data_IF_857042334653
#
_entry.id   IF_857042334653
#
_cell.length_a   1.000
_cell.length_b   1.000
_cell.length_c   1.000
_cell.angle_alpha   90.00
_cell.angle_beta   90.00
_cell.angle_gamma   90.00
#
_symmetry.space_group_name_H-M   'P 1'
#
loop_
_entity.id
_entity.type
_entity.pdbx_description
1 polymer ?
#
# COMPACT_ATOMS: atom_id res chain seq x y z
N UNK A 1 20.28 -1.85 -2.38
CA UNK A 1 20.95 -1.09 -1.31
C UNK A 1 21.19 -1.13 0.00
N UNK A 2 21.83 -0.40 0.85
CA UNK A 2 21.45 -0.83 2.81
C UNK A 2 20.35 0.01 2.94
N UNK A 3 19.46 -0.55 3.95
CA UNK A 3 17.43 -0.39 4.30
C UNK A 3 18.11 0.88 4.60
N UNK A 4 18.62 1.38 5.50
CA UNK A 4 18.82 2.61 5.84
C UNK A 4 19.11 3.70 5.66
N UNK A 5 20.21 3.60 4.16
CA UNK A 5 20.46 4.40 3.52
C UNK A 5 18.91 4.64 2.03
N UNK A 6 18.38 3.44 1.98
CA UNK A 6 16.78 3.80 1.14
C UNK A 6 16.05 4.29 2.11
N UNK A 7 15.81 4.33 3.05
CA UNK A 7 14.32 4.86 3.87
C UNK A 7 14.93 6.83 3.34
N UNK A 8 15.48 7.18 3.97
CA UNK A 8 15.97 8.77 3.67
C UNK A 8 15.64 8.77 2.18
N UNK A 9 16.62 8.23 1.33
CA UNK A 9 16.01 8.03 -0.05
C UNK A 9 14.08 8.37 -0.66
N UNK A 10 14.02 7.12 -0.35
CA UNK A 10 12.50 7.11 -0.22
C UNK A 10 11.63 8.17 0.17
N UNK A 11 12.20 8.97 0.91
CA UNK A 11 11.28 9.69 1.94
C UNK A 11 11.20 10.83 0.91
N UNK A 12 12.91 11.45 0.56
CA UNK A 12 12.96 12.71 -0.04
C UNK A 12 12.13 12.53 -1.68
N UNK A 13 11.91 10.95 -2.29
CA UNK A 13 11.25 11.22 -3.46
C UNK A 13 10.14 11.10 -3.32
N UNK A 14 9.52 10.67 -2.17
CA UNK A 14 7.98 10.80 -2.08
C UNK A 14 7.79 12.43 -1.69
N UNK A 15 8.39 13.29 -1.11
CA UNK A 15 8.67 14.67 -0.64
C UNK A 15 8.80 15.20 -2.06
N UNK A 16 9.61 14.76 -2.92
CA UNK A 16 9.91 15.69 -4.08
C UNK A 16 8.92 15.11 -5.56
N UNK A 17 7.98 13.91 -5.49
CA UNK A 17 6.98 13.40 -6.47
C UNK A 17 6.13 14.43 -6.58
N UNK A 18 5.75 14.11 -4.96
CA UNK A 18 4.46 14.52 -4.41
C UNK A 18 4.20 16.08 -3.69
N UNK A 19 5.32 16.79 -4.38
CA UNK A 19 5.34 18.46 -3.68
C UNK A 19 3.93 18.95 -3.59
N UNK A 20 3.46 18.86 -4.86
CA UNK A 20 2.49 19.68 -5.14
C UNK A 20 1.27 19.53 -4.22
N UNK A 21 1.24 18.47 -3.36
CA UNK A 21 0.28 17.82 -2.36
C UNK A 21 -0.70 18.92 -1.90
N UNK A 22 0.09 20.01 -1.38
CA UNK A 22 -0.16 21.31 -0.12
C UNK A 22 -1.89 20.95 -0.81
N UNK A 23 -2.47 21.08 -1.45
CA UNK A 23 -4.02 21.12 -1.71
C UNK A 23 -4.86 20.11 -0.94
N UNK A 24 -3.99 18.58 -0.84
CA UNK A 24 -4.60 17.42 -0.56
C UNK A 24 -4.50 15.93 -1.66
N UNK A 25 -3.79 15.04 -1.04
CA UNK A 25 -3.40 14.46 0.59
C UNK A 25 -2.35 15.15 0.88
N UNK A 26 -2.66 15.98 1.82
CA UNK A 26 -1.29 16.62 2.61
C UNK A 26 -0.08 16.02 2.95
N UNK A 27 1.22 15.64 2.45
CA UNK A 27 1.96 14.81 2.58
C UNK A 27 3.41 15.83 3.78
N UNK A 28 2.93 15.06 5.44
CA UNK A 28 3.89 15.43 5.99
C UNK A 28 4.40 14.86 6.81
N UNK A 29 5.64 14.53 6.81
CA UNK A 29 6.05 13.08 7.57
C UNK A 29 7.11 14.13 8.55
N UNK A 30 6.78 15.09 9.11
CA UNK A 30 7.33 15.82 10.74
C UNK A 30 6.31 15.73 11.07
N UNK A 31 4.98 16.01 11.29
CA UNK A 31 3.91 15.45 12.50
C UNK A 31 3.29 14.23 11.83
N UNK A 32 3.21 13.61 10.98
CA UNK A 32 2.39 12.70 10.48
C UNK A 32 3.20 11.51 10.17
N UNK A 33 1.90 10.36 10.33
CA UNK A 33 2.25 9.48 9.88
C UNK A 33 1.84 8.98 9.19
N UNK A 34 2.93 7.86 8.04
CA UNK A 34 2.55 8.03 6.46
C UNK A 34 3.23 6.48 6.01
N UNK A 35 2.35 5.74 5.13
CA UNK A 35 2.17 4.63 4.80
C UNK A 35 3.11 4.85 3.34
N UNK A 36 3.94 4.05 3.02
CA UNK A 36 4.34 3.77 1.80
C UNK A 36 4.65 2.32 1.14
N UNK A 37 4.03 2.27 0.04
CA UNK A 37 3.93 0.74 -0.61
C UNK A 37 4.53 0.80 -1.86
N UNK A 38 5.78 0.26 -1.85
CA UNK A 38 6.69 -0.30 -2.89
C UNK A 38 6.33 -1.70 -3.62
N UNK A 39 6.20 -1.81 -5.27
CA UNK A 39 6.12 -2.75 -5.72
C UNK A 39 7.60 -3.71 -5.75
N UNK A 40 7.14 -5.10 -5.76
CA UNK A 40 8.42 -5.78 -6.44
C UNK A 40 10.07 -5.66 -5.62
N UNK A 41 9.90 -5.46 -4.28
CA UNK A 41 11.11 -4.98 -3.85
C UNK A 41 11.57 -5.95 -2.67
N UNK A 42 12.50 -6.39 -2.58
CA UNK A 42 12.83 -7.13 -0.66
C UNK A 42 13.64 -6.83 0.00
N UNK A 43 13.37 -7.27 1.37
CA UNK A 43 14.42 -6.63 2.45
C UNK A 43 15.58 -8.15 2.86
N UNK A 44 16.22 -8.22 2.64
CA UNK A 44 17.07 -9.15 2.64
C UNK A 44 18.35 -8.83 3.45
N UNK A 45 18.88 -9.78 4.55
CA UNK A 45 20.32 -9.13 5.16
C UNK A 45 20.32 -7.97 5.11
N UNK A 46 19.12 -6.89 5.65
CA UNK A 46 19.67 -5.23 5.82
C UNK A 46 19.52 -4.56 4.05
N UNK A 47 19.55 -5.38 3.25
CA UNK A 47 19.64 -4.84 1.83
C UNK A 47 18.52 -4.99 1.25
N UNK A 48 18.09 -3.67 0.56
CA UNK A 48 16.65 -3.50 -0.40
C UNK A 48 17.31 -3.88 -1.49
N UNK A 49 16.75 -5.04 -2.14
CA UNK A 49 16.95 -5.28 -3.82
C UNK A 49 15.46 -5.71 -4.28
N UNK A 50 15.68 -5.34 -5.91
CA UNK A 50 14.62 -5.84 -7.06
C UNK A 50 13.92 -7.43 -6.84
N UNK A 51 12.77 -7.78 -6.56
CA UNK A 51 12.54 -8.72 -7.32
C UNK A 51 11.87 -8.82 -8.32
N UNK A 52 11.25 -10.01 -8.65
CA UNK A 52 10.90 -10.23 -10.04
C UNK A 52 8.92 -9.47 -10.44
N UNK A 53 8.58 -9.19 -9.39
CA UNK A 53 7.32 -8.63 -9.32
C UNK A 53 6.01 -9.64 -10.01
N UNK A 54 6.53 -10.86 -9.13
CA UNK A 54 5.10 -11.91 -9.58
C UNK A 54 3.77 -11.18 -9.64
N UNK A 55 2.98 -11.45 -10.61
CA UNK A 55 1.43 -11.70 -9.92
C UNK A 55 1.36 -12.83 -8.93
N UNK A 56 0.20 -12.68 -8.31
CA UNK A 56 -0.38 -13.31 -7.31
C UNK A 56 0.63 -13.86 -6.03
N UNK A 57 1.51 -13.09 -5.50
CA UNK A 57 3.05 -13.13 -5.01
C UNK A 57 2.65 -11.94 -3.59
N UNK A 58 2.87 -12.34 -2.92
CA UNK A 58 3.45 -11.33 -1.26
C UNK A 58 5.00 -10.92 -1.57
N UNK A 59 5.25 -9.81 -2.57
CA UNK A 59 6.70 -9.80 -3.24
C UNK A 59 6.69 -7.96 -2.97
N UNK A 60 5.74 -7.41 -2.14
CA UNK A 60 6.01 -6.05 -2.33
C UNK A 60 6.29 -5.67 -0.76
N UNK A 61 6.49 -4.28 -0.54
CA UNK A 61 6.95 -3.80 0.63
C UNK A 61 5.95 -2.33 0.88
N UNK A 62 5.48 -2.65 2.20
CA UNK A 62 4.65 -1.71 3.28
C UNK A 62 6.17 -0.95 4.37
N UNK A 63 6.17 0.05 3.83
CA UNK A 63 6.40 0.97 4.93
C UNK A 63 5.89 1.53 5.59
N UNK A 64 6.04 1.93 7.09
CA UNK A 64 5.72 2.79 8.04
C UNK A 64 6.28 3.76 8.16
N UNK A 65 6.27 5.20 8.16
CA UNK A 65 7.46 5.81 8.46
C UNK A 65 6.65 6.70 9.62
N UNK A 66 7.25 7.02 10.59
CA UNK A 66 7.01 7.68 11.95
C UNK A 66 7.29 9.34 11.80
N UNK A 67 7.02 9.57 12.77
CA UNK A 67 6.48 11.31 12.59
C UNK A 67 8.09 11.47 13.05
N UNK A 68 8.85 12.67 12.25
CA UNK A 68 10.53 13.31 11.92
C UNK A 68 10.83 12.24 10.85
N UNK A 69 10.22 11.06 10.25
CA UNK A 69 11.08 10.66 9.26
C UNK A 69 12.44 9.75 9.76
N UNK A 70 12.74 9.59 11.02
CA UNK A 70 13.66 9.05 11.91
C UNK A 70 13.41 7.62 12.02
N UNK A 71 12.41 7.30 12.09
CA UNK A 71 12.35 5.76 12.45
C UNK A 71 11.06 5.14 11.91
N UNK A 72 11.17 4.02 11.21
CA UNK A 72 10.22 2.99 10.05
C UNK A 72 10.07 1.60 10.55
N UNK A 73 8.98 1.64 10.21
CA UNK A 73 8.67 -0.12 10.62
C UNK A 73 8.51 -0.63 8.69
N UNK A 74 8.75 -1.71 8.40
CA UNK A 74 7.79 -2.47 7.22
C UNK A 74 7.64 -4.23 7.34
N UNK A 75 6.65 -4.16 6.08
CA UNK A 75 6.38 -4.95 6.39
C UNK A 75 6.50 -6.45 4.75
N UNK A 76 6.25 -7.04 4.35
CA UNK A 76 5.87 -8.19 3.47
C UNK A 76 4.70 -8.04 3.37
N UNK A 77 4.33 -7.22 1.92
CA UNK A 77 2.92 -7.30 1.35
C UNK A 77 2.56 -7.91 -0.13
N UNK A 78 1.37 -7.60 -0.78
CA UNK A 78 1.08 -7.39 -1.71
C UNK A 78 0.41 -6.06 -2.45
N UNK A 79 0.27 -5.49 -2.91
CA UNK A 79 -0.20 -4.47 -3.51
C UNK A 79 -1.18 -4.65 -4.95
N UNK A 80 -0.94 -5.53 -5.31
CA UNK A 80 -1.51 -6.26 -6.65
C UNK A 80 -2.14 -7.39 -6.36
N UNK A 81 -3.22 -7.07 -7.25
CA UNK A 81 -4.19 -8.34 -6.96
C UNK A 81 -4.12 -10.06 -7.01
N UNK A 82 -4.55 -10.72 -6.47
CA UNK A 82 -4.47 -12.31 -6.69
C UNK A 82 -5.33 -13.01 -7.75
N UNK A 83 -4.47 -14.04 -7.97
CA UNK A 83 -5.24 -14.72 -9.06
C UNK A 83 -6.49 -15.30 -8.53
N UNK A 84 -7.44 -15.77 -9.16
CA UNK A 84 -8.59 -15.74 -9.31
C UNK A 84 -9.66 -16.08 -10.26
N UNK A 85 -10.80 -17.03 -10.59
CA UNK A 85 -11.61 -17.40 -11.47
C UNK A 85 -12.36 -15.94 -11.46
N UNK A 86 -13.03 -15.92 -13.09
CA UNK A 86 -13.80 -14.77 -13.10
C UNK A 86 -15.13 -14.66 -12.62
N UNK A 87 -15.59 -16.37 -12.41
CA UNK A 87 -16.68 -16.60 -11.13
C UNK A 87 -16.46 -15.68 -10.04
N UNK A 88 -15.37 -16.06 -9.43
CA UNK A 88 -15.00 -15.44 -7.88
C UNK A 88 -14.75 -13.99 -7.94
N UNK A 89 -14.52 -13.21 -9.21
CA UNK A 89 -14.20 -11.93 -8.99
C UNK A 89 -15.69 -11.60 -8.71
N UNK A 90 -17.07 -12.16 -9.92
CA UNK A 90 -18.50 -12.06 -9.75
C UNK A 90 -19.17 -11.44 -8.69
N UNK A 91 -18.62 -12.93 -8.05
CA UNK A 91 -18.96 -13.09 -6.78
C UNK A 91 -18.99 -12.02 -5.59
N UNK A 92 -17.52 -11.28 -5.68
CA UNK A 92 -16.77 -10.03 -5.17
C UNK A 92 -17.70 -9.06 -5.31
N UNK A 93 -18.41 -8.98 -6.25
CA UNK A 93 -18.73 -7.90 -6.87
C UNK A 93 -18.02 -6.49 -7.78
N UNK A 94 -16.97 -7.89 -8.65
CA UNK A 94 -15.28 -7.06 -9.11
C UNK A 94 -16.07 -7.26 -10.53
N UNK A 95 -15.92 -6.19 -11.27
CA UNK A 95 -16.70 -6.31 -12.69
C UNK A 95 -15.45 -5.45 -13.98
N UNK A 96 -14.94 -6.36 -14.77
CA UNK A 96 -13.81 -5.93 -15.53
C UNK A 96 -12.99 -6.30 -15.37
N UNK A 97 -11.97 -7.45 -14.56
CA UNK A 97 -10.85 -7.79 -14.39
C UNK A 97 -10.43 -7.16 -13.01
N UNK A 98 -9.61 -7.99 -12.25
CA UNK A 98 -9.15 -7.65 -11.20
C UNK A 98 -8.22 -6.21 -11.31
N UNK A 99 -8.39 -5.68 -10.14
CA UNK A 99 -7.64 -4.00 -10.14
C UNK A 99 -6.72 -3.86 -9.35
N UNK A 100 -5.82 -2.62 -10.08
CA UNK A 100 -4.40 -2.40 -9.81
C UNK A 100 -4.62 -1.45 -9.29
N UNK A 101 -3.92 -0.81 -8.12
CA UNK A 101 -3.76 0.97 -7.55
C UNK A 101 -2.42 1.63 -8.65
N UNK A 102 -2.97 2.64 -9.18
CA UNK A 102 -1.82 3.52 -9.73
C UNK A 102 -0.59 3.78 -8.99
N UNK A 103 -0.01 3.83 -9.22
CA UNK A 103 1.06 4.84 -8.57
C UNK A 103 0.51 6.46 -8.51
N UNK A 104 1.07 6.73 -6.93
CA UNK A 104 0.24 7.75 -6.47
C UNK A 104 0.05 8.17 -4.89
N UNK A 105 -0.55 9.18 -4.56
CA UNK A 105 -0.37 9.94 -3.25
C UNK A 105 -1.92 9.38 -2.52
N UNK A 106 -2.32 8.76 -1.92
CA UNK A 106 -3.78 8.49 -1.58
C UNK A 106 -3.70 8.91 0.37
N UNK A 107 -5.08 8.68 0.64
CA UNK A 107 -5.58 9.01 2.24
C UNK A 107 -6.08 7.52 2.33
N UNK A 108 -5.79 6.84 3.45
CA UNK A 108 -6.40 5.94 4.19
C UNK A 108 -6.94 6.55 5.87
N UNK A 109 -8.00 5.46 6.18
CA UNK A 109 -8.00 5.69 7.61
C UNK A 109 -8.41 4.39 8.29
N UNK A 110 -8.10 4.78 10.09
CA UNK A 110 -9.13 3.37 10.29
C UNK A 110 -10.47 2.86 9.97
N UNK A 111 -10.64 1.95 9.93
CA UNK A 111 -11.84 1.56 9.66
C UNK A 111 -11.76 -0.36 9.84
N UNK A 112 -12.68 -0.52 9.05
CA UNK A 112 -13.23 -2.33 8.68
C UNK A 112 -12.83 -2.90 7.85
N UNK A 113 -12.94 -4.02 7.66
CA UNK A 113 -12.71 -4.93 6.06
C UNK A 113 -12.96 -6.20 7.11
N UNK A 114 -14.55 -6.88 6.14
CA UNK A 114 -15.23 -7.75 6.72
C UNK A 114 -15.33 -8.47 8.26
N UNK A 115 -15.31 -7.13 9.05
CA UNK A 115 -15.75 -7.10 10.90
C UNK A 115 -14.09 -6.89 11.52
N UNK A 116 -12.88 -7.08 10.95
CA UNK A 116 -11.67 -6.91 11.06
C UNK A 116 -11.12 -5.49 10.98
N UNK A 117 -10.81 -4.86 11.89
CA UNK A 117 -9.72 -3.39 11.72
C UNK A 117 -9.15 -3.91 10.57
N UNK A 118 -9.11 -2.47 9.92
CA UNK A 118 -8.01 -2.64 8.64
C UNK A 118 -7.97 -1.07 8.51
N UNK A 119 -7.53 -0.87 7.14
CA UNK A 119 -7.20 0.87 6.74
C UNK A 119 -8.08 1.04 5.53
N UNK A 120 -9.14 1.61 5.67
CA UNK A 120 -10.33 2.27 4.65
C UNK A 120 -9.54 3.23 3.57
N UNK A 121 -9.96 3.06 2.34
CA UNK A 121 -10.03 4.50 1.55
C UNK A 121 -10.61 5.31 2.10
N UNK A 122 -9.82 6.39 2.28
CA UNK A 122 -10.27 7.93 2.53
C UNK A 122 -10.26 8.83 1.56
N UNK A 123 -9.78 8.90 0.32
CA UNK A 123 -9.83 9.47 -0.44
C UNK A 123 -10.18 8.81 -1.53
N UNK A 124 -10.27 8.79 -2.92
CA UNK A 124 -10.45 8.39 -4.11
C UNK A 124 -9.05 7.72 -4.70
N UNK A 125 -8.55 6.27 -4.76
CA UNK A 125 -7.50 6.06 -5.62
C UNK A 125 -7.81 5.32 -6.89
N UNK A 126 -6.54 5.94 -7.66
CA UNK A 126 -6.57 5.45 -8.83
C UNK A 126 -6.20 3.67 -9.48
N UNK A 127 -7.11 3.71 -10.50
CA UNK A 127 -6.30 2.38 -10.44
C UNK A 127 -6.91 1.62 -12.12
N UNK A 128 -6.66 0.88 -12.15
CA UNK A 128 -6.45 0.11 -13.48
C UNK A 128 -7.32 -1.48 -13.30
N UNK A 129 -8.05 -1.56 -14.51
CA UNK A 129 -8.39 -3.12 -14.57
C UNK A 129 -8.05 -4.35 -15.42
N UNK A 130 -7.64 -5.39 -15.74
CA UNK A 130 -7.24 -6.37 -16.34
C UNK A 130 -8.27 -6.57 -17.05
N UNK A 131 -8.80 -5.75 -17.52
CA UNK A 131 -10.21 -6.58 -18.25
C UNK A 131 -9.97 -7.91 -19.58
N UNK A 132 -8.84 -8.08 -19.85
CA UNK A 132 -8.42 -8.85 -21.16
C UNK A 132 -8.00 -10.29 -19.84
N UNK A 133 -8.09 -10.68 -19.02
CA UNK A 133 -7.09 -11.33 -17.95
C UNK A 133 -6.10 -12.00 -17.94
N UNK A 134 -4.98 -11.55 -18.67
CA UNK A 134 -4.22 -11.61 -19.20
C UNK A 134 -2.72 -11.67 -17.93
N UNK A 135 -2.96 -11.19 -17.25
CA UNK A 135 -2.55 -10.25 -16.10
C UNK A 135 -1.26 -9.81 -16.28
N UNK A 136 -1.16 -9.05 -16.89
CA UNK A 136 -0.15 -7.91 -17.67
C UNK A 136 -0.73 -7.12 -18.18
N UNK A 137 -0.02 -5.53 -16.94
CA UNK A 137 -0.29 -4.48 -16.49
C UNK A 137 -0.19 -3.86 -17.95
N UNK A 138 -1.17 -3.50 -18.82
CA UNK A 138 -0.98 -2.80 -20.20
C UNK A 138 -0.85 -1.22 -19.98
N UNK A 139 -0.37 -0.19 -21.00
CA UNK A 139 -0.59 1.27 -21.01
C UNK A 139 -2.30 1.55 -21.61
N UNK A 140 -3.05 0.46 -22.20
CA UNK A 140 -4.04 0.14 -22.81
C UNK A 140 -5.23 0.33 -21.88
N UNK A 141 -4.70 -0.71 -20.50
CA UNK A 141 -5.41 -1.22 -19.32
C UNK A 141 -6.79 0.50 -19.05
N UNK A 142 -7.97 -0.03 -19.10
CA UNK A 142 -8.53 1.01 -18.68
C UNK A 142 -8.52 1.70 -16.82
N UNK A 143 -8.16 2.88 -17.00
CA UNK A 143 -8.11 3.74 -15.79
C UNK A 143 -9.37 4.03 -15.49
N UNK A 144 -9.57 3.90 -13.78
CA UNK A 144 -10.41 4.78 -12.96
C UNK A 144 -10.09 5.34 -11.89
N UNK A 145 -10.90 6.24 -11.35
CA UNK A 145 -11.03 7.14 -9.91
C UNK A 145 -12.04 6.48 -9.01
N UNK A 146 -11.83 6.45 -8.14
CA UNK A 146 -12.59 6.11 -6.61
C UNK A 146 -12.79 5.65 -6.11
N UNK A 147 -13.31 4.90 -5.21
CA UNK A 147 -13.58 4.48 -3.92
C UNK A 147 -13.90 2.84 -3.74
N UNK A 148 -13.62 2.05 -4.78
CA UNK A 148 -14.23 0.52 -4.46
C UNK A 148 -13.96 -0.48 -3.41
N UNK A 149 -13.07 -0.15 -2.33
CA UNK A 149 -12.71 -0.48 -1.07
C UNK A 149 -11.37 -1.46 -1.50
N UNK A 150 -10.74 -0.54 -2.19
CA UNK A 150 -8.96 -0.96 -1.96
C UNK A 150 -8.54 -0.28 -0.48
N UNK A 151 -8.44 -1.07 0.37
CA UNK A 151 -8.29 -1.43 2.04
C UNK A 151 -6.80 -1.52 2.20
N UNK A 152 -6.17 -1.71 3.12
CA UNK A 152 -4.79 -2.23 3.59
C UNK A 152 -5.62 -2.70 4.55
N UNK A 153 -5.35 -4.22 4.58
CA UNK A 153 -5.32 -5.29 5.48
C UNK A 153 -4.48 -6.41 5.63
N UNK A 154 -4.82 -7.45 6.58
CA UNK A 154 -4.09 -8.70 6.49
C UNK A 154 -4.85 -9.55 6.29
N UNK A 155 -3.95 -10.70 5.88
CA UNK A 155 -4.80 -11.88 5.02
C UNK A 155 -5.57 -12.61 6.00
N UNK A 156 -6.56 -13.43 5.31
CA UNK A 156 -7.78 -14.28 6.69
C UNK A 156 -6.93 -15.41 7.20
N UNK A 157 -6.03 -15.87 6.22
CA UNK A 157 -5.09 -17.32 6.65
C UNK A 157 -3.85 -17.10 6.15
N UNK A 158 -2.72 -17.72 6.65
CA UNK A 158 -1.49 -18.21 6.13
C UNK A 158 -1.74 -18.83 4.68
N UNK A 159 -1.52 -18.14 3.72
CA UNK A 159 -0.77 -18.71 2.62
C UNK A 159 0.28 -17.95 1.80
N UNK A 160 1.09 -18.82 0.85
CA UNK A 160 2.18 -18.08 0.12
C UNK A 160 1.59 -17.29 -1.11
N UNK A 161 0.29 -17.95 -1.92
CA UNK A 161 -0.47 -16.75 -2.57
C UNK A 161 -1.38 -15.97 -2.53
N UNK A 162 -1.66 -14.79 -3.25
CA UNK A 162 -2.52 -14.19 -2.79
C UNK A 162 -4.11 -14.29 -3.00
N UNK A 163 -4.03 -14.83 -4.08
CA UNK A 163 -5.46 -15.43 -4.81
C UNK A 163 -6.53 -14.51 -3.65
N UNK A 164 -7.35 -15.18 -3.76
CA UNK A 164 -8.79 -14.19 -2.80
C UNK A 164 -8.56 -13.18 -1.79
N UNK A 165 -7.43 -13.13 -0.89
CA UNK A 165 -7.11 -12.52 -0.16
C UNK A 165 -6.89 -10.74 -0.68
N UNK A 166 -6.74 -10.71 -1.94
CA UNK A 166 -6.64 -9.19 -2.88
C UNK A 166 -7.31 -9.62 -4.13
N UNK A 167 -8.48 -8.56 -4.45
CA UNK A 167 -8.47 -7.97 -5.44
C UNK A 167 -8.28 -7.20 -6.13
N UNK A 168 -7.58 -6.49 -5.45
CA UNK A 168 -6.84 -5.16 -5.80
C UNK A 168 -6.53 -4.34 -4.42
N UNK A 169 -6.51 -4.97 -3.42
CA UNK A 169 -6.50 -4.06 -1.80
C UNK A 169 -4.49 -4.34 -1.24
N UNK A 170 -4.08 -3.33 -0.93
CA UNK A 170 -3.09 -3.71 -0.44
C UNK A 170 -3.39 -4.70 0.98
N UNK A 171 -2.42 -6.08 1.25
CA UNK A 171 -2.58 -7.03 1.75
C UNK A 171 -1.52 -7.43 2.51
N UNK A 172 -1.27 -7.55 4.08
CA UNK A 172 0.17 -7.88 4.61
C UNK A 172 -0.10 -9.44 4.68
N UNK A 173 1.67 -10.42 4.06
CA UNK A 173 1.69 -11.60 4.31
C UNK A 173 1.15 -12.14 5.63
N UNK A 174 1.38 -10.94 6.50
CA UNK A 174 0.80 -11.79 8.30
C UNK A 174 -0.91 -11.88 8.14
N UNK A 175 -1.39 -12.53 9.26
CA UNK A 175 -3.15 -12.54 9.37
C UNK A 175 -3.37 -11.71 10.64
N UNK A 176 -4.42 -11.44 10.70
CA UNK A 176 -5.65 -10.82 11.52
C UNK A 176 -4.29 -10.75 13.13
N UNK A 177 -3.93 -12.29 13.43
CA UNK A 177 -3.57 -12.20 14.55
C UNK A 177 -2.05 -12.03 15.03
N UNK A 178 -1.54 -11.89 13.69
CA UNK A 178 -0.12 -11.89 14.26
C UNK A 178 0.14 -10.43 14.29
N UNK A 179 1.41 -10.47 15.03
CA UNK A 179 2.15 -9.33 16.35
C UNK A 179 2.21 -8.46 15.46
N UNK A 180 2.54 -8.93 14.08
CA UNK A 180 2.84 -7.86 12.63
C UNK A 180 1.92 -6.79 12.63
N UNK A 181 0.43 -7.37 12.43
CA UNK A 181 -0.64 -7.02 12.26
C UNK A 181 -1.13 -6.34 12.99
N UNK A 182 -0.53 -6.40 14.30
CA UNK A 182 -1.75 -6.13 15.50
C UNK A 182 -1.05 -4.40 15.60
N UNK A 183 0.39 -4.64 15.66
CA UNK A 183 1.42 -3.37 15.94
C UNK A 183 1.25 -2.56 15.27
N UNK A 184 0.86 -2.83 13.61
CA UNK A 184 0.87 -1.85 12.72
C UNK A 184 -0.61 -1.02 12.91
N UNK A 185 -1.61 -1.55 13.36
CA UNK A 185 -2.56 -1.50 13.65
C UNK A 185 -2.78 -0.35 14.88
N UNK A 186 -1.89 -0.70 16.23
CA UNK A 186 -2.12 -0.07 17.38
C UNK A 186 -1.68 1.07 17.17
N UNK A 187 -0.15 1.27 16.53
CA UNK A 187 0.36 2.20 16.04
C UNK A 187 -0.70 3.54 15.59
N UNK A 188 -1.22 2.82 14.33
CA UNK A 188 -1.94 4.44 13.80
C UNK A 188 -3.60 4.26 14.65
N UNK A 189 -4.08 3.48 15.53
CA UNK A 189 -5.18 3.83 16.21
C UNK A 189 -4.58 5.04 17.18
N UNK A 190 -3.45 4.64 17.61
CA UNK A 190 -3.08 5.80 18.56
C UNK A 190 -2.64 6.88 18.01
N UNK A 191 -1.92 6.78 16.68
CA UNK A 191 -2.17 8.27 16.11
C UNK A 191 -3.09 8.59 15.32
N UNK A 192 -4.26 8.64 15.28
CA UNK A 192 -5.89 8.52 14.78
C UNK A 192 -6.32 9.55 15.90
N UNK A 193 -5.94 8.82 17.20
CA UNK A 193 -6.82 9.57 18.31
C UNK A 193 -6.30 10.94 18.77
N UNK A 194 -4.77 10.03 18.68
CA UNK A 194 -4.17 11.92 18.50
C UNK A 194 -4.53 13.11 17.74
N UNK A 195 -4.08 12.87 16.17
CA UNK A 195 -4.75 13.72 15.46
C UNK A 195 -6.25 14.43 15.85
N UNK A 196 -7.04 13.56 15.84
CA UNK A 196 -8.76 13.67 16.04
C UNK A 196 -8.77 15.00 17.41
N UNK A 197 -7.86 14.53 18.33
CA UNK A 197 -7.85 15.42 19.77
C UNK A 197 -7.41 17.17 18.88
N UNK A 198 -6.17 17.18 18.11
CA UNK A 198 -6.41 18.57 16.89
C UNK A 198 -6.74 18.87 16.19
N UNK A 199 -7.76 17.85 15.57
CA UNK A 199 -8.64 18.29 14.15
C UNK A 199 -9.34 17.40 14.48
N UNK A 200 -10.35 17.46 14.82
CA UNK A 200 -12.05 16.23 14.70
C UNK A 200 -12.15 16.10 13.66
N UNK A 201 -12.01 16.77 12.17
CA UNK A 201 -11.95 16.51 10.78
C UNK A 201 -10.70 15.18 10.65
N UNK A 202 -9.90 14.80 11.28
CA UNK A 202 -9.27 14.34 10.88
C UNK A 202 -9.41 13.60 9.65
N UNK A 203 -9.18 13.77 8.16
CA UNK A 203 -9.07 12.79 6.70
C UNK A 203 -8.20 11.75 6.77
N UNK A 204 -7.61 11.13 7.54
CA UNK A 204 -6.21 10.09 7.14
C UNK A 204 -5.23 9.86 7.26
N UNK A 205 -4.57 9.18 6.79
CA UNK A 205 -3.04 8.99 6.53
C UNK A 205 -2.65 8.84 5.23
N UNK A 206 -1.67 9.73 4.76
CA UNK A 206 -1.15 9.18 3.72
C UNK A 206 -0.73 8.59 3.19
N UNK A 207 -0.85 7.50 2.54
CA UNK A 207 -0.37 6.44 1.47
C UNK A 207 -0.02 6.75 0.03
N UNK A 208 1.37 6.68 -0.02
CA UNK A 208 2.23 6.75 -1.29
C UNK A 208 2.54 5.11 -1.93
N UNK A 209 2.07 4.80 -2.93
CA UNK A 209 1.75 3.81 -3.82
C UNK A 209 3.39 4.24 -4.81
N UNK A 210 4.55 3.29 -5.13
CA UNK A 210 5.27 3.12 -6.03
C UNK A 210 5.71 1.77 -6.66
N UNK A 211 5.90 2.17 -7.88
CA UNK A 211 6.10 0.88 -8.82
C UNK A 211 7.31 0.70 -9.02
N UNK A 212 7.84 -0.79 -8.75
CA UNK A 212 9.51 -0.84 -8.90
C UNK A 212 10.36 -0.05 -10.33
N UNK A 213 9.62 0.22 -11.01
CA UNK A 213 10.50 0.97 -12.23
C UNK A 213 10.84 2.39 -11.40
N UNK A 214 10.15 3.19 -10.63
CA UNK A 214 10.43 4.34 -9.94
C UNK A 214 11.21 4.44 -9.06
N UNK A 215 11.27 3.33 -8.07
CA UNK A 215 12.38 3.29 -7.11
C UNK A 215 13.56 2.41 -7.79
N UNK A 216 13.68 2.18 -8.97
CA UNK A 216 14.87 1.63 -9.77
C UNK A 216 15.86 2.41 -9.51
N UNK A 217 15.44 3.96 -9.62
CA UNK A 217 16.54 4.72 -9.99
C UNK A 217 17.27 5.10 -8.14
N UNK A 218 16.55 4.90 -7.20
CA UNK A 218 17.03 5.28 -5.69
C UNK A 218 18.03 3.90 -5.66
N UNK A 219 17.88 3.15 -6.10
CA UNK A 219 18.76 1.57 -5.85
C UNK A 219 20.03 1.39 -6.61
N UNK A 220 20.24 1.98 -7.22
CA UNK A 220 21.33 2.23 -8.57
C UNK A 220 21.86 3.68 -8.45
N UNK A 221 21.11 4.46 -7.42
CA UNK A 221 22.45 5.97 -6.95
C UNK A 221 23.10 5.69 -6.51
N UNK A 222 24.30 5.80 -6.86
CA UNK A 222 25.50 5.15 -5.44
C UNK A 222 25.67 6.27 -4.67
#
# INVERSE_FOLDING_TARGET
>A
MNYEKFIPLLIEETKSRFKESENFPYLDFESGNVLIAVRGISILKNKVVLNNDSFDSFNDILFNIYPGGKSWGSRVVTIDPGKVSEETLLKYGVYGGEARTEEGLYLVKIGTHRGHTAFNQASDFDYRRDKNGNHIWEKTDPRFSGRIGLNIHAQGSKKENVGVSSLGCTVTKATWDESEWIELISVFKGAELRAKKENSNFPGFCYAVFDQASIRNILTSR
#
